data_IF_484573871820
#
_entry.id   IF_484573871820
#
_cell.length_a   1.000
_cell.length_b   1.000
_cell.length_c   1.000
_cell.angle_alpha   90.00
_cell.angle_beta   90.00
_cell.angle_gamma   90.00
#
_symmetry.space_group_name_H-M   'P 1'
#
loop_
_entity.id
_entity.type
_entity.pdbx_description
1 polymer ?
#
# COMPACT_ATOMS: atom_id res chain seq x y z
N UNK A 1 54.86 23.87 -1.79
CA UNK A 1 53.86 23.53 -2.10
C UNK A 1 52.64 22.94 -1.63
N UNK A 2 51.65 23.90 -1.24
CA UNK A 2 50.54 23.78 -0.65
C UNK A 2 49.37 23.18 -1.59
N UNK A 3 48.90 22.03 -1.32
CA UNK A 3 47.63 21.44 -1.79
C UNK A 3 46.39 22.10 -1.56
N UNK A 4 45.46 22.52 -2.54
CA UNK A 4 44.39 23.14 -2.45
C UNK A 4 43.47 22.68 -2.65
N UNK A 5 42.74 22.02 -1.66
CA UNK A 5 41.65 20.79 -1.90
C UNK A 5 40.88 22.17 -1.75
N UNK A 6 39.83 21.95 -2.75
CA UNK A 6 39.02 22.44 -3.17
C UNK A 6 37.50 21.29 -2.90
N UNK A 7 37.31 21.71 -1.53
CA UNK A 7 35.29 21.36 -1.54
C UNK A 7 34.63 21.94 -2.18
N UNK A 8 34.17 20.91 -3.28
CA UNK A 8 32.48 21.11 -3.39
C UNK A 8 31.72 21.35 -2.53
N UNK A 9 30.59 22.10 -2.83
CA UNK A 9 29.49 22.00 -1.96
C UNK A 9 28.29 20.92 -1.92
N UNK A 10 27.49 20.62 -1.03
CA UNK A 10 26.48 19.69 -1.13
C UNK A 10 25.20 19.74 -2.26
N UNK A 11 25.37 19.15 -3.08
CA UNK A 11 24.28 18.62 -3.97
C UNK A 11 22.84 18.49 -3.37
N UNK A 12 22.51 19.42 -3.02
CA UNK A 12 20.76 19.93 -2.88
C UNK A 12 20.44 18.82 -3.98
N UNK A 13 19.43 17.48 -3.18
CA UNK A 13 18.33 17.24 -3.89
C UNK A 13 17.35 17.81 -4.08
N UNK A 14 16.92 18.36 -5.24
CA UNK A 14 15.66 18.79 -5.23
C UNK A 14 14.94 17.91 -5.28
N UNK A 15 13.32 17.74 -4.27
CA UNK A 15 12.24 16.39 -4.62
C UNK A 15 12.11 16.82 -5.88
N UNK A 16 11.94 15.74 -6.93
CA UNK A 16 11.04 15.75 -8.48
C UNK A 16 9.83 16.79 -8.53
N UNK A 17 9.81 17.36 -8.99
CA UNK A 17 8.40 17.86 -9.65
C UNK A 17 7.95 17.01 -10.23
N UNK A 18 6.35 16.41 -10.07
CA UNK A 18 5.54 15.87 -11.08
C UNK A 18 5.85 16.30 -12.26
N UNK A 19 6.05 15.38 -13.18
CA UNK A 19 6.24 16.15 -14.77
C UNK A 19 5.12 16.97 -15.39
N UNK A 20 4.86 18.67 -15.26
CA UNK A 20 4.30 19.43 -16.02
C UNK A 20 3.87 18.70 -17.14
N UNK A 21 2.34 17.86 -16.96
CA UNK A 21 1.57 17.58 -17.97
C UNK A 21 0.90 19.02 -18.77
N UNK A 22 1.61 19.26 -19.71
CA UNK A 22 0.75 20.72 -20.24
C UNK A 22 -0.53 20.74 -20.58
N UNK A 23 -1.39 21.52 -19.82
CA UNK A 23 -3.00 21.64 -20.18
C UNK A 23 -3.41 21.10 -21.50
N UNK A 24 -4.12 20.07 -21.51
CA UNK A 24 -5.13 19.78 -23.00
C UNK A 24 -5.48 20.75 -23.43
N UNK A 25 -5.02 21.85 -24.18
CA UNK A 25 -5.20 22.46 -25.34
C UNK A 25 -6.74 22.02 -26.27
N UNK A 26 -8.17 21.62 -26.01
CA UNK A 26 -8.78 21.81 -26.77
C UNK A 26 -9.00 22.19 -27.67
N UNK A 27 -8.50 21.68 -28.98
CA UNK A 27 -8.62 22.67 -30.05
C UNK A 27 -10.13 23.05 -30.82
N UNK A 28 -10.06 24.02 -31.21
CA UNK A 28 -11.19 24.51 -31.94
C UNK A 28 -12.30 25.24 -31.51
N UNK A 29 -12.32 25.86 -30.56
CA UNK A 29 -13.76 26.89 -30.25
C UNK A 29 -12.82 28.40 -29.42
N UNK A 30 -13.01 29.48 -30.03
CA UNK A 30 -12.55 30.58 -29.45
C UNK A 30 -14.03 31.04 -29.17
N UNK A 31 -14.19 30.65 -27.87
CA UNK A 31 -15.47 30.80 -27.47
C UNK A 31 -16.17 32.43 -27.60
N UNK A 32 -16.82 31.70 -27.92
CA UNK A 32 -17.76 33.40 -28.27
C UNK A 32 -19.26 33.67 -27.75
N UNK A 33 -19.30 34.23 -26.61
CA UNK A 33 -20.25 34.21 -25.69
C UNK A 33 -21.61 34.57 -26.38
N UNK A 34 -22.58 33.46 -25.81
CA UNK A 34 -24.01 33.25 -26.67
C UNK A 34 -24.31 34.40 -26.94
N UNK A 35 -24.72 35.66 -26.66
CA UNK A 35 -25.27 36.79 -26.98
C UNK A 35 -24.73 38.04 -27.64
N UNK A 36 -23.33 36.93 -28.37
CA UNK A 36 -22.55 37.57 -29.55
C UNK A 36 -22.07 36.58 -30.41
N UNK A 37 -23.34 35.20 -30.35
CA UNK A 37 -23.00 34.55 -31.63
C UNK A 37 -24.26 34.56 -32.86
N UNK A 38 -25.01 35.51 -32.60
CA UNK A 38 -26.25 35.74 -33.29
C UNK A 38 -27.30 35.06 -33.31
N UNK A 39 -27.77 34.21 -32.03
CA UNK A 39 -28.54 33.07 -31.92
C UNK A 39 -29.59 33.92 -31.17
N UNK A 40 -29.45 34.48 -30.28
CA UNK A 40 -30.56 34.89 -29.02
C UNK A 40 -31.00 36.42 -29.34
N UNK A 41 -32.16 36.25 -30.03
CA UNK A 41 -32.89 37.86 -30.22
C UNK A 41 -31.95 39.30 -30.07
N UNK A 42 -30.80 39.24 -31.52
CA UNK A 42 -30.39 40.87 -31.67
C UNK A 42 -31.33 41.20 -33.17
N UNK A 43 -32.87 41.44 -32.83
CA UNK A 43 -33.72 41.83 -33.87
C UNK A 43 -33.20 43.25 -33.96
N UNK A 44 -32.00 43.70 -34.99
CA UNK A 44 -32.12 44.97 -35.19
C UNK A 44 -30.33 44.96 -36.45
N UNK A 45 -29.57 43.90 -36.13
CA UNK A 45 -28.33 44.49 -37.12
C UNK A 45 -28.61 44.79 -38.75
N UNK A 46 -29.76 44.01 -38.89
CA UNK A 46 -30.54 43.96 -40.27
C UNK A 46 -30.45 45.77 -41.00
N UNK A 47 -31.09 46.36 -39.78
CA UNK A 47 -31.55 47.87 -40.10
C UNK A 47 -30.09 48.83 -40.26
N UNK A 48 -29.59 48.34 -39.06
CA UNK A 48 -27.91 49.11 -39.00
C UNK A 48 -27.41 48.67 -39.90
N UNK A 49 -27.10 47.75 -41.10
CA UNK A 49 -26.19 47.44 -42.16
C UNK A 49 -26.87 47.82 -43.17
N UNK A 50 -28.05 47.91 -43.02
CA UNK A 50 -29.17 48.48 -44.27
C UNK A 50 -29.03 50.03 -44.61
N UNK A 51 -28.84 51.02 -43.23
CA UNK A 51 -28.21 52.58 -42.91
C UNK A 51 -26.80 52.50 -43.74
N UNK A 52 -25.67 51.91 -43.13
CA UNK A 52 -24.40 52.30 -43.46
C UNK A 52 -24.56 51.81 -44.89
N UNK A 53 -25.33 51.03 -45.53
CA UNK A 53 -25.25 50.69 -47.13
C UNK A 53 -26.04 51.69 -48.04
N UNK A 54 -26.58 52.42 -47.08
CA UNK A 54 -27.08 53.86 -47.97
C UNK A 54 -26.02 54.78 -48.71
N UNK A 55 -26.04 55.00 -49.90
CA UNK A 55 -25.22 56.45 -50.57
C UNK A 55 -25.53 57.81 -49.93
N UNK A 56 -24.32 58.38 -49.13
CA UNK A 56 -24.38 59.93 -48.55
C UNK A 56 -23.89 59.62 -47.44
N UNK A 57 -24.20 58.73 -46.39
CA UNK A 57 -24.21 58.67 -45.09
C UNK A 57 -22.31 58.95 -44.69
N UNK A 58 -21.73 59.18 -45.11
CA UNK A 58 -20.31 60.13 -44.93
C UNK A 58 -20.48 61.33 -45.39
N UNK A 59 -21.17 62.00 -45.58
CA UNK A 59 -21.45 63.30 -46.00
C UNK A 59 -22.21 64.33 -44.20
N UNK A 60 -21.38 65.17 -44.02
CA UNK A 60 -21.51 66.33 -42.66
C UNK A 60 -23.30 66.41 -42.24
N UNK A 61 -24.06 66.16 -43.50
CA UNK A 61 -25.49 66.32 -43.11
C UNK A 61 -25.71 64.99 -42.36
N UNK A 62 -25.30 64.09 -42.55
CA UNK A 62 -26.08 62.56 -41.75
C UNK A 62 -25.05 62.51 -40.64
N UNK A 63 -24.36 63.40 -39.87
CA UNK A 63 -23.67 63.00 -38.92
C UNK A 63 -24.49 62.92 -37.86
N UNK A 64 -25.10 63.60 -37.33
CA UNK A 64 -26.52 63.46 -36.30
C UNK A 64 -27.29 61.77 -36.34
N UNK A 65 -27.51 61.47 -37.46
CA UNK A 65 -28.33 60.32 -37.31
C UNK A 65 -27.06 59.08 -37.33
N UNK A 66 -26.09 59.50 -37.88
CA UNK A 66 -24.63 58.26 -37.77
C UNK A 66 -24.32 58.32 -35.77
N UNK A 67 -24.41 58.91 -35.26
CA UNK A 67 -24.26 59.85 -33.72
C UNK A 67 -25.25 58.56 -33.47
N UNK A 68 -26.56 58.92 -33.26
CA UNK A 68 -28.15 58.51 -32.51
C UNK A 68 -27.64 57.02 -33.30
N UNK A 69 -27.49 56.47 -34.61
CA UNK A 69 -27.53 55.05 -34.41
C UNK A 69 -26.44 54.16 -34.13
N UNK A 70 -25.45 54.67 -33.81
CA UNK A 70 -24.13 54.07 -32.94
C UNK A 70 -24.33 54.13 -31.90
N UNK A 71 -25.21 55.05 -31.10
CA UNK A 71 -25.19 55.02 -29.60
C UNK A 71 -26.04 53.75 -29.58
N UNK A 72 -27.05 53.93 -30.47
CA UNK A 72 -28.01 52.84 -29.92
C UNK A 72 -28.00 51.18 -30.46
N UNK A 73 -27.04 51.22 -31.17
CA UNK A 73 -25.99 50.34 -31.54
C UNK A 73 -25.07 49.63 -30.34
N UNK A 74 -24.75 50.40 -29.73
CA UNK A 74 -23.96 50.27 -28.52
C UNK A 74 -24.38 50.03 -27.31
N UNK A 75 -25.94 50.55 -27.41
CA UNK A 75 -26.48 49.98 -26.42
C UNK A 75 -27.30 48.68 -25.85
N UNK A 76 -27.74 48.71 -27.29
CA UNK A 76 -28.08 46.69 -27.64
C UNK A 76 -27.35 46.45 -27.07
N UNK A 77 -25.94 46.25 -27.76
CA UNK A 77 -25.30 45.36 -27.58
C UNK A 77 -24.68 45.25 -25.56
N UNK A 78 -24.42 46.42 -24.76
CA UNK A 78 -24.62 46.23 -23.82
C UNK A 78 -25.69 46.00 -22.90
N UNK A 79 -26.89 45.71 -23.63
CA UNK A 79 -28.56 45.24 -22.82
C UNK A 79 -28.25 43.50 -23.13
N UNK A 80 -27.24 43.12 -24.45
CA UNK A 80 -27.20 41.90 -24.65
C UNK A 80 -26.22 41.26 -23.49
N UNK A 81 -24.92 42.19 -23.04
CA UNK A 81 -24.05 41.58 -22.07
C UNK A 81 -25.04 41.60 -20.97
N UNK A 82 -25.77 42.35 -20.60
CA UNK A 82 -26.34 42.37 -19.07
C UNK A 82 -27.25 41.21 -18.51
N UNK A 83 -28.24 41.12 -19.84
CA UNK A 83 -28.90 40.15 -20.05
C UNK A 83 -28.38 38.58 -19.79
N UNK A 84 -26.90 38.56 -20.10
CA UNK A 84 -25.74 37.12 -20.18
C UNK A 84 -25.58 37.38 -18.64
N UNK A 85 -25.02 38.27 -18.14
CA UNK A 85 -24.40 38.14 -16.79
C UNK A 85 -25.18 37.10 -15.89
N UNK A 86 -26.55 37.02 -15.65
CA UNK A 86 -26.25 36.24 -14.45
C UNK A 86 -26.33 34.60 -15.47
N UNK A 87 -26.60 34.63 -16.60
CA UNK A 87 -26.61 33.03 -16.53
C UNK A 87 -25.00 32.55 -16.60
N UNK A 88 -24.02 33.30 -16.94
CA UNK A 88 -22.44 33.03 -16.87
C UNK A 88 -22.04 32.04 -15.86
N UNK A 89 -22.34 32.02 -14.69
CA UNK A 89 -22.27 30.43 -13.91
C UNK A 89 -22.63 29.74 -14.28
N UNK A 90 -24.02 29.09 -14.76
CA UNK A 90 -24.93 28.23 -15.33
C UNK A 90 -24.10 27.66 -16.34
N UNK A 91 -23.67 28.73 -17.51
CA UNK A 91 -22.71 28.35 -18.82
C UNK A 91 -21.17 27.88 -18.33
N UNK A 92 -20.82 28.04 -17.03
CA UNK A 92 -19.65 27.47 -16.71
C UNK A 92 -19.98 25.86 -16.33
N UNK A 93 -20.65 26.09 -15.10
CA UNK A 93 -21.09 24.66 -15.23
C UNK A 93 -20.96 23.91 -16.18
N UNK A 94 -21.93 23.79 -17.36
CA UNK A 94 -21.85 22.96 -18.54
C UNK A 94 -20.57 23.00 -19.08
N UNK A 95 -19.74 23.92 -18.87
CA UNK A 95 -18.85 23.84 -19.63
C UNK A 95 -17.53 22.75 -18.67
N UNK A 96 -17.91 22.94 -17.50
CA UNK A 96 -16.79 21.94 -16.72
C UNK A 96 -17.53 20.89 -16.59
N UNK A 97 -18.93 20.13 -17.18
CA UNK A 97 -19.45 19.14 -16.74
C UNK A 97 -19.05 18.11 -18.58
N UNK A 98 -18.90 19.21 -19.61
CA UNK A 98 -18.43 18.67 -20.43
C UNK A 98 -17.07 18.55 -20.77
N UNK A 99 -16.25 18.70 -19.71
CA UNK A 99 -14.68 18.23 -19.93
C UNK A 99 -14.47 17.07 -18.45
N UNK A 100 -15.62 17.08 -17.90
CA UNK A 100 -15.43 15.85 -16.84
C UNK A 100 -16.08 14.53 -17.44
N UNK A 101 -14.81 13.45 -18.00
CA UNK A 101 -15.14 12.07 -17.82
C UNK A 101 -16.09 11.42 -16.99
N UNK A 102 -17.44 10.71 -17.26
CA UNK A 102 -17.80 10.03 -16.77
C UNK A 102 -17.57 8.28 -16.14
N UNK A 103 -16.70 8.09 -15.42
CA UNK A 103 -16.18 6.91 -14.72
C UNK A 103 -16.26 6.32 -13.15
N UNK A 104 -16.19 5.14 -13.02
CA UNK A 104 -16.16 4.97 -11.63
C UNK A 104 -15.00 4.62 -10.96
N UNK A 105 -14.52 6.20 -10.46
CA UNK A 105 -14.05 6.97 -10.15
C UNK A 105 -13.79 7.31 -8.40
N UNK A 106 -12.88 7.36 -7.77
CA UNK A 106 -13.24 7.59 -6.31
C UNK A 106 -13.81 9.02 -6.15
N UNK A 107 -14.08 9.54 -4.90
CA UNK A 107 -14.45 10.65 -4.65
C UNK A 107 -12.84 11.90 -4.74
N UNK A 108 -11.67 11.56 -4.20
CA UNK A 108 -10.76 12.18 -4.75
C UNK A 108 -10.62 12.41 -6.16
N UNK A 109 -10.38 11.03 -6.84
CA UNK A 109 -10.08 11.63 -7.87
C UNK A 109 -11.06 12.10 -9.48
N UNK A 110 -12.46 12.03 -8.60
CA UNK A 110 -13.52 12.98 -9.04
C UNK A 110 -13.29 14.58 -8.73
N UNK A 111 -12.82 14.98 -7.55
CA UNK A 111 -12.54 16.51 -7.23
C UNK A 111 -11.16 17.19 -7.77
N UNK A 112 -9.85 15.89 -8.15
CA UNK A 112 -8.79 16.49 -8.72
C UNK A 112 -9.22 16.49 -10.30
N UNK A 113 -10.11 15.34 -11.20
CA UNK A 113 -10.85 15.62 -12.25
C UNK A 113 -11.39 16.62 -12.68
N UNK A 114 -12.47 17.43 -12.06
CA UNK A 114 -12.94 18.10 -11.34
C UNK A 114 -12.13 19.43 -11.41
N UNK A 115 -11.08 19.28 -10.61
CA UNK A 115 -10.53 20.84 -10.45
C UNK A 115 -9.39 21.36 -11.77
N UNK A 116 -8.95 19.75 -12.69
CA UNK A 116 -8.21 20.13 -13.94
C UNK A 116 -8.84 20.52 -14.94
N UNK A 117 -10.34 20.19 -14.97
CA UNK A 117 -11.08 21.09 -15.87
C UNK A 117 -11.20 22.17 -15.89
N UNK A 118 -11.47 22.69 -14.74
CA UNK A 118 -11.48 24.34 -14.26
C UNK A 118 -10.26 24.85 -14.43
N UNK A 119 -9.38 24.29 -14.23
CA UNK A 119 -7.54 24.59 -14.78
C UNK A 119 -7.57 24.96 -15.74
N UNK A 120 -7.97 24.12 -16.85
CA UNK A 120 -8.04 24.16 -18.49
C UNK A 120 -8.80 25.29 -18.87
N UNK A 121 -9.81 25.76 -17.89
CA UNK A 121 -10.67 26.63 -18.44
C UNK A 121 -10.48 28.11 -18.31
N UNK A 122 -9.57 27.90 -17.55
CA UNK A 122 -8.69 29.35 -16.85
C UNK A 122 -7.77 29.67 -17.57
N UNK A 123 -6.94 28.33 -18.35
CA UNK A 123 -6.42 28.99 -19.17
C UNK A 123 -6.56 29.40 -20.44
N UNK A 124 -7.84 28.64 -21.42
CA UNK A 124 -8.66 28.95 -21.87
C UNK A 124 -9.21 30.61 -22.33
N UNK A 125 -9.98 30.73 -20.86
CA UNK A 125 -10.57 32.24 -21.18
C UNK A 125 -9.29 33.27 -20.85
N UNK A 126 -8.31 32.72 -20.21
CA UNK A 126 -6.81 34.15 -20.14
C UNK A 126 -6.51 34.11 -21.54
N UNK A 127 -6.21 33.39 -22.29
CA UNK A 127 -6.35 33.37 -24.08
C UNK A 127 -6.90 33.84 -24.66
N UNK A 128 -8.42 33.45 -24.78
CA UNK A 128 -9.05 34.50 -25.65
C UNK A 128 -9.62 35.86 -24.12
N UNK A 129 -9.38 36.11 -23.67
CA UNK A 129 -9.17 37.43 -22.94
C UNK A 129 -8.36 38.31 -23.31
N UNK A 130 -6.86 37.94 -23.38
CA UNK A 130 -5.57 38.61 -24.51
C UNK A 130 -6.38 38.82 -25.73
N UNK A 131 -6.54 37.93 -26.83
CA UNK A 131 -7.18 38.06 -27.61
C UNK A 131 -8.23 39.28 -28.23
N UNK A 132 -9.63 39.03 -27.32
CA UNK A 132 -10.39 39.90 -27.41
C UNK A 132 -9.49 41.38 -27.11
N UNK A 133 -9.22 41.28 -26.17
CA UNK A 133 -8.51 42.79 -25.91
C UNK A 133 -7.56 43.50 -26.96
N UNK A 134 -6.89 42.54 -27.80
CA UNK A 134 -6.27 43.14 -28.77
C UNK A 134 -7.66 43.66 -29.75
N UNK A 135 -8.45 42.99 -30.29
CA UNK A 135 -9.42 43.08 -31.10
C UNK A 135 -10.44 44.45 -30.63
N UNK A 136 -10.42 44.65 -29.32
CA UNK A 136 -11.51 45.79 -28.46
C UNK A 136 -10.26 47.37 -28.75
N UNK A 137 -8.84 47.30 -29.20
CA UNK A 137 -8.63 48.39 -29.14
C UNK A 137 -8.20 48.56 -30.40
N UNK A 138 -8.44 47.64 -32.06
CA UNK A 138 -8.09 47.82 -32.87
C UNK A 138 -8.68 48.97 -33.65
N UNK A 139 -10.34 49.28 -33.21
CA UNK A 139 -11.01 50.46 -33.88
C UNK A 139 -10.38 51.76 -33.51
N UNK A 140 -10.33 52.11 -31.93
CA UNK A 140 -9.88 53.36 -31.94
C UNK A 140 -8.97 53.76 -31.23
N UNK A 141 -7.97 52.67 -31.22
CA UNK A 141 -6.54 52.74 -30.61
C UNK A 141 -6.52 52.70 -28.68
N UNK A 142 -7.78 52.60 -28.24
CA UNK A 142 -7.96 52.79 -26.99
C UNK A 142 -9.11 51.70 -27.14
N UNK A 143 -9.73 51.27 -25.76
CA UNK A 143 -10.41 50.77 -24.94
C UNK A 143 -11.97 51.39 -25.27
N UNK A 144 -13.29 50.99 -25.96
CA UNK A 144 -14.08 51.09 -26.36
C UNK A 144 -14.79 51.64 -25.45
N UNK A 145 -15.01 51.00 -24.13
CA UNK A 145 -15.89 51.39 -23.23
C UNK A 145 -15.01 52.09 -21.81
N UNK A 146 -13.94 52.75 -22.70
CA UNK A 146 -13.19 53.73 -21.65
C UNK A 146 -13.57 55.39 -21.61
N UNK A 147 -14.18 55.22 -22.43
CA UNK A 147 -14.98 56.71 -22.77
C UNK A 147 -16.47 56.77 -22.73
N UNK A 148 -17.37 57.63 -22.66
CA UNK A 148 -18.90 57.36 -22.50
C UNK A 148 -19.56 57.46 -24.08
N UNK A 149 -20.33 56.43 -24.18
CA UNK A 149 -20.92 56.29 -25.48
C UNK A 149 -20.85 57.26 -26.38
N UNK A 150 -21.41 58.10 -25.89
CA UNK A 150 -22.05 59.46 -26.91
C UNK A 150 -20.34 59.65 -27.42
N UNK A 151 -19.21 60.41 -26.73
CA UNK A 151 -17.97 60.29 -27.06
C UNK A 151 -17.66 59.58 -28.22
N UNK A 152 -17.66 58.02 -27.53
CA UNK A 152 -17.24 56.98 -28.94
C UNK A 152 -18.23 57.16 -30.07
N UNK A 153 -19.20 57.34 -30.12
CA UNK A 153 -19.60 57.38 -31.56
C UNK A 153 -19.58 58.91 -32.11
N UNK A 154 -19.24 59.85 -31.34
CA UNK A 154 -18.50 61.08 -31.86
C UNK A 154 -17.10 60.70 -32.79
N UNK A 155 -16.31 59.66 -31.83
CA UNK A 155 -15.19 59.17 -32.52
C UNK A 155 -14.88 58.19 -33.78
N UNK A 156 -16.33 57.61 -33.70
CA UNK A 156 -16.78 56.80 -34.97
C UNK A 156 -17.22 57.36 -36.15
N UNK A 157 -17.99 59.08 -35.66
CA UNK A 157 -18.09 59.79 -36.79
C UNK A 157 -16.47 60.76 -37.44
N UNK A 158 -15.69 60.62 -36.85
CA UNK A 158 -14.70 61.02 -37.34
C UNK A 158 -13.48 59.91 -38.01
N UNK A 159 -13.79 59.07 -37.63
CA UNK A 159 -13.65 57.82 -38.44
C UNK A 159 -13.97 57.84 -39.78
N UNK A 160 -14.79 57.85 -39.88
CA UNK A 160 -16.29 57.77 -40.96
C UNK A 160 -15.84 58.91 -41.93
N UNK A 161 -16.18 59.60 -42.03
CA UNK A 161 -15.73 61.12 -42.55
C UNK A 161 -14.29 61.11 -43.42
N UNK A 162 -13.47 60.97 -42.13
CA UNK A 162 -12.01 60.91 -42.78
C UNK A 162 -11.58 59.85 -43.58
N UNK A 163 -12.44 59.38 -44.16
CA UNK A 163 -12.51 57.53 -45.24
C UNK A 163 -12.60 57.67 -46.11
N UNK A 164 -12.12 57.15 -47.45
CA UNK A 164 -12.46 57.51 -48.71
C UNK A 164 -13.91 56.82 -48.79
N UNK A 165 -14.43 58.34 -49.45
CA UNK A 165 -16.24 58.06 -50.00
C UNK A 165 -16.17 57.09 -51.26
N UNK A 166 -16.88 56.29 -50.70
CA UNK A 166 -17.42 54.82 -51.27
C UNK A 166 -18.34 54.02 -50.68
N UNK A 167 -19.28 53.26 -51.57
CA UNK A 167 -20.44 52.82 -51.46
C UNK A 167 -20.62 51.38 -49.95
N UNK A 168 -19.34 50.91 -50.26
CA UNK A 168 -19.17 49.68 -49.01
C UNK A 168 -18.17 50.13 -48.21
N UNK A 169 -17.32 51.40 -47.83
CA UNK A 169 -16.60 51.92 -46.92
C UNK A 169 -17.14 52.09 -45.04
N UNK A 170 -18.15 52.59 -45.36
CA UNK A 170 -19.26 52.75 -44.50
C UNK A 170 -19.68 51.29 -44.07
N UNK A 171 -20.12 50.90 -44.59
CA UNK A 171 -20.64 49.50 -43.89
C UNK A 171 -19.46 48.84 -43.06
N UNK A 172 -18.23 48.81 -44.07
CA UNK A 172 -17.07 48.09 -43.23
C UNK A 172 -16.35 48.65 -42.32
N UNK A 173 -16.92 50.00 -41.97
CA UNK A 173 -15.96 50.60 -40.94
C UNK A 173 -17.24 50.37 -39.75
N UNK A 174 -18.00 50.19 -40.26
CA UNK A 174 -19.44 50.25 -39.19
C UNK A 174 -19.27 48.47 -38.59
N UNK A 175 -19.09 47.50 -39.18
CA UNK A 175 -18.68 46.02 -38.87
C UNK A 175 -17.30 46.32 -38.21
N UNK A 176 -16.23 46.80 -38.07
CA UNK A 176 -14.84 47.28 -37.51
C UNK A 176 -15.00 47.34 -36.47
N UNK A 177 -15.90 48.46 -36.25
CA UNK A 177 -16.35 49.47 -34.90
C UNK A 177 -17.13 48.41 -34.04
N UNK A 178 -18.20 47.63 -35.09
CA UNK A 178 -18.91 46.51 -34.38
C UNK A 178 -18.33 45.27 -33.13
N UNK A 179 -17.17 44.91 -34.11
CA UNK A 179 -15.82 43.59 -34.00
C UNK A 179 -15.30 44.50 -32.54
N UNK A 180 -15.14 45.55 -32.47
CA UNK A 180 -14.61 46.14 -31.75
C UNK A 180 -15.20 46.52 -29.93
N UNK A 181 -16.43 46.82 -30.09
CA UNK A 181 -17.35 47.27 -29.46
C UNK A 181 -17.71 45.75 -28.52
N UNK A 182 -18.30 44.80 -29.34
CA UNK A 182 -18.46 43.11 -28.88
C UNK A 182 -17.14 42.55 -27.68
N UNK A 183 -15.85 42.94 -28.58
CA UNK A 183 -14.66 42.35 -28.05
C UNK A 183 -14.82 42.55 -26.76
N UNK A 184 -14.41 44.59 -26.87
CA UNK A 184 -14.83 45.03 -25.27
C UNK A 184 -15.64 44.92 -24.22
N UNK A 185 -16.75 44.05 -24.62
CA UNK A 185 -18.01 43.43 -23.75
C UNK A 185 -17.40 42.00 -23.60
N UNK A 186 -16.59 41.36 -24.09
CA UNK A 186 -16.34 40.29 -24.47
C UNK A 186 -15.30 40.21 -23.00
N UNK A 187 -14.10 40.93 -23.40
CA UNK A 187 -13.61 41.03 -22.56
C UNK A 187 -13.81 41.12 -21.02
N UNK A 188 -15.05 41.51 -20.24
CA UNK A 188 -16.00 41.85 -19.22
C UNK A 188 -16.02 40.64 -18.78
N UNK A 189 -16.83 39.60 -19.50
CA UNK A 189 -17.29 38.33 -19.35
C UNK A 189 -16.48 37.46 -18.88
N UNK A 190 -15.13 37.65 -19.82
CA UNK A 190 -13.89 36.76 -19.25
C UNK A 190 -13.30 37.13 -18.42
N UNK A 191 -13.24 38.62 -17.64
CA UNK A 191 -12.76 38.82 -16.33
C UNK A 191 -13.46 38.20 -15.45
N UNK A 192 -15.04 38.40 -15.74
CA UNK A 192 -16.10 37.58 -14.61
C UNK A 192 -15.60 35.97 -14.62
N UNK A 193 -15.51 35.51 -15.73
CA UNK A 193 -15.32 34.29 -15.82
C UNK A 193 -13.81 33.59 -15.03
N UNK A 194 -12.93 34.01 -15.02
CA UNK A 194 -11.67 33.76 -14.95
C UNK A 194 -12.07 34.02 -13.37
N UNK A 195 -12.45 34.86 -12.48
CA UNK A 195 -12.80 35.41 -11.20
C UNK A 195 -13.27 33.93 -10.77
N UNK A 196 -14.72 33.60 -11.33
CA UNK A 196 -15.50 32.42 -10.61
C UNK A 196 -14.69 31.03 -10.68
N UNK A 197 -13.92 31.21 -12.12
CA UNK A 197 -13.14 29.78 -11.93
C UNK A 197 -12.31 29.76 -11.00
N UNK A 198 -11.09 31.06 -10.73
CA UNK A 198 -10.31 31.13 -9.62
C UNK A 198 -10.88 30.79 -8.33
N UNK A 199 -11.75 31.58 -7.86
CA UNK A 199 -12.85 31.14 -6.70
C UNK A 199 -13.06 29.50 -6.54
N UNK A 200 -13.49 28.75 -7.51
CA UNK A 200 -13.78 27.64 -8.10
C UNK A 200 -13.08 26.45 -7.66
N UNK A 201 -11.30 27.01 -8.29
CA UNK A 201 -9.98 25.99 -8.44
C UNK A 201 -9.52 25.77 -6.82
N UNK A 202 -9.89 27.19 -5.87
CA UNK A 202 -9.48 27.77 -4.83
C UNK A 202 -9.98 26.48 -3.93
N UNK A 203 -11.72 26.37 -4.13
CA UNK A 203 -12.01 25.66 -3.14
C UNK A 203 -12.05 24.16 -3.14
N UNK A 204 -12.16 23.75 -4.64
CA UNK A 204 -11.43 22.84 -4.55
C UNK A 204 -10.02 21.94 -4.47
N UNK A 205 -9.45 23.03 -4.33
CA UNK A 205 -7.93 22.94 -3.74
C UNK A 205 -7.98 22.42 -2.48
N UNK A 206 -8.97 23.05 -1.40
CA UNK A 206 -9.48 22.65 -0.19
C UNK A 206 -9.85 21.79 0.15
N UNK A 207 -10.90 21.05 -1.13
CA UNK A 207 -11.62 19.61 -0.62
C UNK A 207 -10.51 18.73 -1.08
N UNK A 208 -9.56 19.23 -1.91
CA UNK A 208 -8.83 17.88 -2.04
C UNK A 208 -7.84 17.51 -0.80
N UNK A 209 -7.30 18.54 -0.19
CA UNK A 209 -6.54 17.97 1.11
C UNK A 209 -7.26 17.62 1.88
N UNK A 210 -8.59 18.17 1.88
CA UNK A 210 -9.63 17.53 3.64
C UNK A 210 -9.51 16.18 3.26
N UNK A 211 -10.18 15.94 2.12
CA UNK A 211 -10.59 14.32 1.62
C UNK A 211 -8.90 13.61 1.51
N UNK A 212 -8.08 14.13 0.81
CA UNK A 212 -6.49 13.14 1.19
C UNK A 212 -6.40 12.69 2.97
N UNK A 213 -6.41 13.78 3.31
CA UNK A 213 -6.51 13.67 4.93
C UNK A 213 -7.21 12.40 5.70
N UNK A 214 -8.57 13.05 5.12
CA UNK A 214 -9.25 11.58 5.49
C UNK A 214 -8.76 10.16 5.26
N UNK A 215 -8.66 10.21 4.06
CA UNK A 215 -8.12 8.95 3.63
C UNK A 215 -6.65 8.22 3.99
N UNK A 216 -5.78 8.83 4.20
CA UNK A 216 -4.44 9.19 4.50
C UNK A 216 -4.99 8.69 6.57
N UNK A 217 -5.49 8.90 7.01
CA UNK A 217 -6.39 8.97 8.21
C UNK A 217 -6.66 7.67 8.50
N UNK A 218 -7.61 7.33 7.39
CA UNK A 218 -8.22 5.83 7.23
C UNK A 218 -7.32 4.62 7.33
N UNK A 219 -6.45 4.91 5.95
CA UNK A 219 -4.93 3.55 5.94
C UNK A 219 -4.40 3.99 7.24
N UNK A 220 -4.05 4.51 8.08
CA UNK A 220 -2.99 4.64 8.96
C UNK A 220 -3.63 3.96 10.38
N UNK A 221 -4.99 3.93 10.13
CA UNK A 221 -5.83 2.99 11.24
C UNK A 221 -5.83 2.15 10.77
N UNK A 222 -6.15 1.65 9.72
CA UNK A 222 -6.75 0.18 9.30
C UNK A 222 -5.27 -0.47 9.35
N UNK A 223 -4.12 -0.11 9.54
CA UNK A 223 -2.47 -0.39 9.11
C UNK A 223 -1.94 -0.71 10.65
N UNK A 224 -2.52 0.54 11.39
CA UNK A 224 -2.25 -0.15 12.80
C UNK A 224 -3.26 -1.27 13.61
N UNK A 225 -4.53 -1.05 13.21
CA UNK A 225 -5.50 -2.19 13.80
C UNK A 225 -4.73 -3.74 12.62
N UNK A 226 -4.11 -3.73 11.62
CA UNK A 226 -3.79 -4.97 11.07
C UNK A 226 -2.59 -5.30 12.21
N UNK A 227 -2.07 -4.51 12.35
CA UNK A 227 -0.95 -4.41 13.29
C UNK A 227 -0.93 -5.56 14.69
N UNK A 228 -1.53 -4.39 15.07
CA UNK A 228 -2.19 -5.00 16.63
C UNK A 228 -3.42 -6.29 16.33
N UNK A 229 -4.46 -6.59 15.57
CA UNK A 229 -4.57 -8.27 15.32
C UNK A 229 -3.53 -9.32 14.80
N UNK A 230 -2.28 -9.30 14.14
CA UNK A 230 -1.20 -9.93 14.05
C UNK A 230 -0.52 -10.38 15.23
N UNK A 231 -0.39 -9.09 16.12
CA UNK A 231 0.54 -9.24 16.94
C UNK A 231 -0.53 -9.99 18.40
N UNK A 232 -1.64 -9.85 17.88
CA UNK A 232 -2.57 -10.80 19.38
C UNK A 232 -2.58 -12.09 18.52
N UNK A 233 -2.68 -12.68 17.53
CA UNK A 233 -2.68 -13.24 17.06
C UNK A 233 -0.76 -14.38 17.11
N UNK A 234 -0.36 -13.90 17.18
CA UNK A 234 1.09 -14.25 17.35
C UNK A 234 1.26 -14.68 19.23
N UNK A 235 0.75 -13.80 19.66
CA UNK A 235 0.78 -14.14 21.19
C UNK A 235 -0.09 -15.07 21.67
N UNK A 236 -1.71 -15.38 20.96
CA UNK A 236 -2.47 -15.94 21.34
C UNK A 236 -1.92 -17.29 20.89
N UNK A 237 -1.25 -17.55 19.45
CA UNK A 237 -0.66 -18.78 19.05
C UNK A 237 0.33 -19.41 20.14
N UNK A 238 1.88 -18.47 20.68
CA UNK A 238 2.55 -18.91 21.54
C UNK A 238 1.71 -19.71 22.68
N UNK A 239 0.72 -19.00 23.07
CA UNK A 239 0.10 -19.31 24.45
C UNK A 239 -0.30 -20.49 24.32
N UNK A 240 -1.31 -20.89 23.42
CA UNK A 240 -1.56 -22.03 22.81
C UNK A 240 -0.55 -23.44 22.40
N UNK A 241 0.39 -23.09 21.78
CA UNK A 241 1.70 -23.49 21.89
C UNK A 241 2.25 -24.26 23.17
N UNK A 242 2.23 -23.22 24.24
CA UNK A 242 3.16 -23.33 25.22
C UNK A 242 2.02 -24.36 25.99
N UNK A 243 0.79 -24.26 26.05
CA UNK A 243 -0.37 -24.91 26.29
C UNK A 243 -0.22 -26.69 25.90
N UNK A 244 -0.53 -26.22 24.48
CA UNK A 244 -0.33 -27.61 23.87
C UNK A 244 0.79 -28.85 24.41
N UNK A 245 2.35 -27.94 24.55
CA UNK A 245 3.48 -28.54 25.01
C UNK A 245 3.16 -28.68 26.45
N UNK A 246 2.71 -28.16 27.29
CA UNK A 246 2.42 -28.90 28.41
C UNK A 246 1.26 -29.78 29.09
N UNK A 247 0.45 -29.90 28.29
CA UNK A 247 -0.47 -31.13 28.37
C UNK A 247 0.13 -32.23 27.68
N UNK A 248 0.93 -32.29 26.35
CA UNK A 248 1.68 -32.81 26.00
C UNK A 248 2.72 -34.10 26.62
N UNK A 249 3.43 -33.04 27.00
CA UNK A 249 4.36 -33.38 28.62
C UNK A 249 4.00 -34.10 29.92
N UNK A 250 2.92 -33.85 30.07
CA UNK A 250 2.25 -34.18 30.97
C UNK A 250 1.30 -35.68 30.64
N UNK A 251 0.91 -35.70 29.21
CA UNK A 251 0.43 -37.17 28.54
C UNK A 251 1.31 -38.43 28.47
N UNK A 252 2.65 -37.83 27.68
CA UNK A 252 3.81 -38.67 27.62
C UNK A 252 4.47 -39.24 29.31
N UNK A 253 4.42 -38.02 30.22
CA UNK A 253 4.64 -38.50 32.27
C UNK A 253 4.20 -39.79 32.02
N UNK A 254 2.31 -39.62 31.75
CA UNK A 254 1.23 -40.55 32.20
C UNK A 254 1.63 -42.05 31.55
N UNK A 255 1.92 -41.56 30.17
CA UNK A 255 2.60 -42.92 29.55
C UNK A 255 3.75 -43.69 29.80
N UNK A 256 4.79 -43.15 30.30
CA UNK A 256 5.91 -43.68 30.67
C UNK A 256 5.75 -44.32 32.30
N UNK A 257 4.63 -44.23 32.68
CA UNK A 257 4.22 -44.40 34.31
C UNK A 257 3.25 -45.79 33.94
N UNK A 258 2.40 -45.53 33.06
CA UNK A 258 1.39 -46.65 32.69
C UNK A 258 2.02 -48.04 31.66
N UNK A 259 3.01 -47.36 30.95
CA UNK A 259 3.86 -48.50 29.96
C UNK A 259 5.16 -49.19 30.79
N UNK A 260 5.64 -47.73 31.26
CA UNK A 260 6.97 -48.66 31.75
C UNK A 260 7.51 -48.52 33.23
N UNK A 261 5.97 -48.18 33.73
CA UNK A 261 6.28 -48.51 35.59
C UNK A 261 6.88 -47.39 36.24
N UNK A 262 6.67 -47.23 37.69
CA UNK A 262 7.01 -46.18 38.42
C UNK A 262 8.25 -45.82 38.63
N UNK A 263 9.25 -46.66 38.59
CA UNK A 263 10.85 -46.39 38.49
C UNK A 263 11.67 -45.70 37.39
N UNK A 264 10.63 -46.03 36.39
CA UNK A 264 11.01 -45.13 34.65
C UNK A 264 10.32 -44.13 35.21
N UNK A 265 9.20 -43.60 35.60
CA UNK A 265 8.81 -42.79 35.26
C UNK A 265 9.48 -41.96 36.19
N UNK A 266 9.88 -42.64 37.14
CA UNK A 266 10.80 -41.62 38.53
C UNK A 266 11.87 -40.53 37.50
N UNK A 267 12.77 -41.78 36.78
CA UNK A 267 13.97 -40.99 36.40
C UNK A 267 13.39 -40.05 35.26
N UNK A 268 12.72 -40.63 34.22
CA UNK A 268 12.13 -39.29 33.34
C UNK A 268 11.54 -37.76 33.62
N UNK A 269 11.25 -38.10 35.23
CA UNK A 269 10.73 -36.77 35.71
C UNK A 269 12.00 -35.92 36.27
N UNK A 270 12.76 -36.99 37.00
CA UNK A 270 14.32 -36.20 37.25
C UNK A 270 15.12 -36.13 36.11
N UNK A 271 14.82 -36.24 34.60
CA UNK A 271 15.64 -35.63 33.99
C UNK A 271 14.79 -34.48 33.19
N UNK A 272 13.77 -34.68 33.14
CA UNK A 272 13.29 -33.03 33.15
C UNK A 272 13.46 -31.50 34.21
N UNK A 273 13.70 -32.02 35.46
CA UNK A 273 14.11 -31.19 36.65
C UNK A 273 14.65 -30.26 36.53
N UNK A 274 14.99 -28.63 35.72
CA UNK A 274 15.38 -28.08 35.46
C UNK A 274 16.40 -28.07 34.26
N UNK A 275 15.88 -29.00 33.64
CA UNK A 275 16.63 -29.40 32.31
C UNK A 275 16.79 -28.14 31.21
N UNK A 276 15.75 -26.88 31.44
CA UNK A 276 16.39 -25.62 30.67
C UNK A 276 17.75 -25.07 31.29
N UNK A 277 18.62 -25.48 31.41
CA UNK A 277 20.16 -24.70 31.63
C UNK A 277 20.98 -25.97 31.97
N UNK A 278 20.65 -26.80 31.94
CA UNK A 278 21.77 -28.14 32.45
C UNK A 278 22.64 -28.26 31.38
N UNK A 279 23.94 -28.44 31.71
CA UNK A 279 25.29 -28.60 30.65
C UNK A 279 25.17 -29.71 30.17
N UNK A 280 25.39 -29.33 28.40
CA UNK A 280 25.19 -30.62 27.79
C UNK A 280 26.93 -31.09 27.35
N UNK A 281 27.35 -32.72 27.64
CA UNK A 281 28.13 -32.88 27.66
C UNK A 281 28.61 -33.04 26.27
N UNK A 282 29.86 -33.19 25.60
CA UNK A 282 30.75 -33.60 24.49
C UNK A 282 29.85 -34.98 24.17
N UNK A 283 29.97 -35.37 22.69
CA UNK A 283 29.97 -37.14 22.39
C UNK A 283 30.71 -37.93 23.16
N UNK A 284 31.93 -37.44 23.04
CA UNK A 284 32.79 -38.72 24.04
C UNK A 284 32.57 -38.63 25.28
N UNK A 285 32.18 -37.60 25.88
CA UNK A 285 31.97 -37.64 27.57
C UNK A 285 30.58 -38.57 27.69
N UNK A 286 29.72 -37.83 26.78
CA UNK A 286 28.53 -38.69 26.55
C UNK A 286 28.55 -40.22 26.53
N UNK A 287 29.26 -40.84 25.39
CA UNK A 287 29.31 -42.28 25.18
C UNK A 287 30.31 -42.85 26.18
N UNK A 288 31.28 -42.16 27.17
CA UNK A 288 31.77 -43.12 28.22
C UNK A 288 31.02 -43.40 29.12
N UNK A 289 29.89 -42.35 29.83
CA UNK A 289 29.34 -42.85 30.54
C UNK A 289 28.11 -44.12 30.14
N UNK A 290 27.54 -43.81 28.74
CA UNK A 290 26.66 -45.01 28.16
C UNK A 290 27.13 -46.25 27.69
N UNK A 291 28.46 -46.27 28.07
CA UNK A 291 29.08 -47.49 27.02
C UNK A 291 28.53 -48.47 28.97
N UNK A 292 28.73 -48.05 29.83
CA UNK A 292 27.97 -48.97 31.37
C UNK A 292 26.63 -49.34 30.73
N UNK A 293 25.66 -48.51 30.44
CA UNK A 293 24.59 -49.49 30.18
C UNK A 293 24.58 -50.54 28.69
N UNK A 294 25.83 -50.17 27.91
CA UNK A 294 25.89 -51.17 26.71
C UNK A 294 26.60 -52.32 26.92
N UNK A 295 27.52 -52.33 28.17
CA UNK A 295 27.88 -53.54 28.73
C UNK A 295 26.84 -54.38 29.14
N UNK A 296 26.04 -53.86 29.87
CA UNK A 296 25.05 -54.29 30.72
C UNK A 296 24.12 -55.56 29.70
N UNK A 297 24.31 -57.24 30.35
CA UNK A 297 24.00 -58.18 29.88
C UNK A 297 22.27 -58.23 29.87
N UNK A 298 21.45 -57.49 29.99
CA UNK A 298 19.94 -57.27 30.14
C UNK A 298 19.88 -56.42 29.29
N UNK A 299 20.49 -55.64 28.49
CA UNK A 299 20.08 -55.07 27.16
C UNK A 299 20.22 -56.27 25.80
N UNK A 300 20.66 -57.45 25.79
CA UNK A 300 20.82 -58.05 24.90
C UNK A 300 19.40 -58.59 24.22
N UNK A 301 19.24 -58.24 22.76
CA UNK A 301 18.15 -58.41 21.79
C UNK A 301 18.48 -59.69 21.13
N UNK A 302 17.57 -61.27 20.92
CA UNK A 302 17.77 -61.83 19.99
C UNK A 302 17.15 -61.43 18.62
N UNK A 303 17.69 -62.28 17.43
CA UNK A 303 16.41 -61.52 16.00
C UNK A 303 15.41 -61.34 15.73
N UNK A 304 14.70 -61.86 16.59
CA UNK A 304 13.19 -61.58 16.71
C UNK A 304 12.73 -60.38 17.61
N UNK A 305 13.43 -60.36 18.45
CA UNK A 305 13.09 -59.16 19.23
C UNK A 305 13.67 -57.54 18.96
N UNK A 306 14.68 -57.59 18.08
CA UNK A 306 15.29 -56.30 17.40
C UNK A 306 14.18 -56.41 16.13
N UNK A 307 13.74 -57.33 15.09
CA UNK A 307 12.84 -57.11 14.12
C UNK A 307 11.44 -56.41 14.91
N UNK A 308 10.68 -56.67 15.95
CA UNK A 308 9.83 -56.25 16.60
C UNK A 308 9.80 -54.98 17.02
N UNK A 309 11.17 -54.31 17.36
CA UNK A 309 11.28 -53.05 17.99
C UNK A 309 11.84 -52.14 16.69
N UNK A 310 11.96 -52.30 16.03
CA UNK A 310 13.03 -51.64 14.39
C UNK A 310 11.23 -51.38 13.79
N UNK A 311 10.17 -52.39 13.82
CA UNK A 311 8.72 -52.31 13.33
C UNK A 311 8.39 -51.64 13.88
N UNK A 312 7.94 -50.96 15.51
CA UNK A 312 7.98 -49.91 16.22
C UNK A 312 8.15 -49.04 15.85
N UNK A 313 9.91 -48.68 15.83
CA UNK A 313 10.08 -47.41 15.20
C UNK A 313 9.81 -46.87 13.49
N UNK A 314 9.87 -47.84 12.95
CA UNK A 314 8.80 -47.69 11.36
C UNK A 314 7.93 -47.23 11.90
N UNK A 315 6.79 -47.03 12.18
CA UNK A 315 5.35 -46.63 12.47
C UNK A 315 5.82 -45.44 12.96
N UNK A 316 6.60 -45.36 13.60
CA UNK A 316 6.74 -43.33 13.87
C UNK A 316 7.00 -42.90 12.60
N UNK A 317 6.01 -42.09 12.04
CA UNK A 317 6.09 -41.19 10.85
C UNK A 317 6.77 -39.68 11.24
N UNK A 318 7.37 -39.48 10.45
CA UNK A 318 8.17 -38.42 10.28
C UNK A 318 7.34 -36.77 10.76
N UNK A 319 5.85 -36.60 10.46
CA UNK A 319 5.41 -35.38 10.53
C UNK A 319 4.49 -35.43 12.15
N UNK A 320 4.49 -36.65 12.76
CA UNK A 320 3.87 -36.79 13.91
C UNK A 320 5.33 -36.92 14.90
N UNK A 321 6.15 -37.18 14.61
CA UNK A 321 7.78 -36.53 15.37
C UNK A 321 8.07 -35.56 15.24
N UNK A 322 7.84 -34.72 14.22
CA UNK A 322 7.78 -33.81 14.20
C UNK A 322 7.27 -32.77 14.86
N UNK A 323 6.04 -32.74 15.14
CA UNK A 323 5.14 -32.43 15.94
C UNK A 323 5.36 -32.47 17.65
N UNK A 324 5.90 -33.70 17.68
CA UNK A 324 5.97 -34.30 19.33
C UNK A 324 6.54 -33.26 19.73
N UNK A 325 7.96 -33.43 18.92
CA UNK A 325 9.27 -32.56 19.32
C UNK A 325 9.02 -31.19 19.53
N UNK A 326 8.40 -30.63 18.82
CA UNK A 326 8.03 -29.36 18.70
C UNK A 326 7.41 -28.86 19.97
N UNK A 327 6.40 -29.78 20.45
CA UNK A 327 5.55 -29.69 21.45
C UNK A 327 6.09 -29.93 22.47
N UNK A 328 7.23 -30.99 22.84
CA UNK A 328 8.07 -31.49 23.77
C UNK A 328 9.28 -29.93 24.34
N UNK A 329 9.56 -29.63 23.05
CA UNK A 329 10.54 -28.35 22.88
C UNK A 329 10.07 -27.38 23.91
N UNK A 330 9.07 -27.01 23.38
CA UNK A 330 8.44 -25.72 23.78
C UNK A 330 7.82 -25.90 25.18
N UNK A 331 7.42 -27.63 25.75
CA UNK A 331 7.38 -27.63 27.20
C UNK A 331 9.33 -27.46 28.20
N UNK A 332 9.98 -27.78 27.41
CA UNK A 332 11.28 -27.62 27.80
C UNK A 332 11.97 -26.26 27.45
N UNK A 333 11.05 -24.80 27.01
CA UNK A 333 11.54 -23.47 26.95
C UNK A 333 12.81 -23.53 26.29
N UNK A 334 12.47 -24.68 24.52
CA UNK A 334 13.42 -24.40 23.69
C UNK A 334 12.99 -24.00 22.72
N UNK A 335 13.39 -22.36 22.02
CA UNK A 335 13.44 -21.72 20.86
C UNK A 335 14.05 -22.69 19.69
N UNK A 336 13.10 -22.27 18.75
CA UNK A 336 13.34 -22.80 17.26
C UNK A 336 12.65 -24.03 16.78
N UNK A 337 12.97 -25.10 15.53
CA UNK A 337 13.18 -25.85 15.58
C UNK A 337 14.30 -26.45 15.29
N UNK A 338 13.71 -27.80 15.50
CA UNK A 338 15.17 -29.01 15.66
C UNK A 338 14.89 -29.93 14.09
N UNK A 339 15.74 -29.36 12.69
CA UNK A 339 15.44 -30.00 11.32
C UNK A 339 15.75 -31.08 11.49
N UNK A 340 16.48 -32.10 12.32
CA UNK A 340 17.19 -33.35 12.28
C UNK A 340 16.34 -34.57 12.52
N UNK A 341 14.97 -34.00 12.83
CA UNK A 341 14.14 -35.40 13.58
C UNK A 341 13.95 -36.78 12.56
N UNK A 342 14.58 -36.66 11.66
CA UNK A 342 14.36 -38.05 10.69
C UNK A 342 15.82 -38.57 10.82
N UNK A 343 16.90 -38.01 11.21
CA UNK A 343 18.65 -38.69 11.51
C UNK A 343 18.01 -39.62 13.33
N UNK A 344 17.37 -38.62 14.00
CA UNK A 344 16.99 -39.15 15.39
C UNK A 344 16.28 -40.70 15.07
N UNK A 345 15.47 -40.78 14.63
CA UNK A 345 14.91 -42.07 14.22
C UNK A 345 15.70 -42.74 13.59
N UNK A 346 16.19 -42.71 12.62
CA UNK A 346 17.07 -43.52 11.84
C UNK A 346 18.78 -44.05 12.21
N UNK A 347 18.91 -43.18 13.64
CA UNK A 347 19.96 -43.39 14.15
C UNK A 347 19.57 -44.08 15.52
N UNK A 348 18.34 -43.97 15.89
CA UNK A 348 17.33 -45.12 16.92
C UNK A 348 17.56 -46.57 16.33
N UNK A 349 17.09 -46.52 15.38
CA UNK A 349 16.77 -47.61 14.17
C UNK A 349 18.35 -48.44 14.17
N UNK A 350 19.33 -47.73 13.43
CA UNK A 350 21.01 -48.43 13.49
C UNK A 350 21.68 -49.36 14.68
N UNK A 351 21.11 -48.07 16.15
CA UNK A 351 21.22 -48.68 17.36
C UNK A 351 20.51 -49.94 17.61
N UNK A 352 19.67 -50.26 17.28
CA UNK A 352 18.47 -51.28 17.64
C UNK A 352 19.59 -52.54 16.81
N UNK A 353 19.33 -51.97 15.55
CA UNK A 353 19.89 -53.08 14.47
C UNK A 353 21.25 -53.88 14.47
N UNK A 354 22.34 -52.52 14.91
CA UNK A 354 23.49 -53.38 14.54
C UNK A 354 24.38 -52.86 15.95
N UNK A 355 23.78 -52.21 17.18
CA UNK A 355 24.02 -52.00 17.90
C UNK A 355 25.74 -50.56 18.18
N UNK A 356 24.98 -50.39 17.17
CA UNK A 356 26.22 -48.97 16.54
C UNK A 356 25.04 -47.90 17.14
N UNK A 357 25.29 -47.05 18.32
CA UNK A 357 23.98 -45.88 19.07
C UNK A 357 25.34 -44.61 18.09
N UNK A 358 26.45 -44.94 17.41
CA UNK A 358 26.64 -43.65 17.03
C UNK A 358 26.25 -42.28 16.45
N UNK A 359 25.52 -42.30 15.50
CA UNK A 359 24.72 -41.86 14.57
C UNK A 359 23.85 -40.72 15.33
N UNK A 360 22.92 -41.80 15.91
CA UNK A 360 22.07 -40.85 17.09
C UNK A 360 22.82 -40.42 18.01
N UNK A 361 23.74 -40.68 18.53
CA UNK A 361 24.30 -39.68 19.68
C UNK A 361 24.99 -38.91 19.13
N UNK A 362 25.61 -38.74 18.08
CA UNK A 362 26.10 -37.51 17.16
C UNK A 362 25.09 -36.34 16.75
N UNK A 363 23.88 -36.97 16.42
CA UNK A 363 22.46 -36.18 16.21
C UNK A 363 22.47 -35.05 17.37
N UNK A 364 22.12 -36.30 18.60
CA UNK A 364 22.15 -35.57 19.92
C UNK A 364 22.67 -34.82 19.91
N UNK A 365 24.25 -35.02 20.44
CA UNK A 365 25.36 -33.75 20.39
C UNK A 365 25.07 -32.43 19.44
N UNK A 366 24.61 -32.59 18.12
CA UNK A 366 24.29 -31.35 16.97
C UNK A 366 23.06 -30.26 17.25
N UNK A 367 22.63 -31.91 18.35
CA UNK A 367 20.89 -30.66 18.79
C UNK A 367 21.60 -30.07 20.01
N UNK A 368 22.30 -30.82 20.93
CA UNK A 368 22.84 -30.01 22.12
C UNK A 368 23.80 -28.71 22.23
N UNK A 369 24.40 -29.03 21.05
CA UNK A 369 25.08 -27.55 20.44
C UNK A 369 24.51 -26.16 19.89
N UNK A 370 23.16 -26.43 19.50
CA UNK A 370 22.64 -25.33 18.56
C UNK A 370 21.46 -24.82 19.81
N UNK A 371 20.68 -25.80 20.40
CA UNK A 371 19.80 -25.84 21.27
C UNK A 371 19.46 -25.87 22.93
N UNK A 372 20.40 -26.93 23.36
CA UNK A 372 20.51 -27.10 24.55
C UNK A 372 20.42 -28.66 24.95
N UNK A 373 20.23 -29.12 26.47
CA UNK A 373 20.12 -29.69 27.10
C UNK A 373 18.06 -29.97 26.66
N UNK A 374 16.99 -28.92 26.94
CA UNK A 374 16.18 -29.36 26.73
C UNK A 374 15.48 -29.69 25.09
N UNK A 375 16.05 -29.70 24.45
CA UNK A 375 15.87 -29.69 22.76
C UNK A 375 16.58 -31.34 22.38
N UNK A 376 17.71 -31.98 23.44
CA UNK A 376 17.78 -33.12 23.51
C UNK A 376 17.22 -34.40 23.88
N UNK A 377 16.38 -33.68 25.10
CA UNK A 377 15.02 -34.36 26.05
C UNK A 377 13.90 -34.57 25.36
N UNK A 378 13.57 -33.39 24.74
CA UNK A 378 12.56 -33.41 23.98
C UNK A 378 12.61 -34.09 22.82
N UNK A 379 13.97 -34.06 21.61
CA UNK A 379 14.04 -35.46 20.79
C UNK A 379 13.99 -36.38 21.37
N UNK A 380 14.51 -37.09 22.51
CA UNK A 380 14.57 -38.24 22.93
C UNK A 380 13.58 -38.68 23.74
N UNK A 381 12.48 -37.81 24.54
CA UNK A 381 11.22 -38.09 24.53
C UNK A 381 10.05 -38.56 23.85
N UNK A 382 10.31 -37.60 22.51
CA UNK A 382 9.13 -37.91 21.50
C UNK A 382 9.15 -39.46 20.72
N UNK A 383 10.57 -40.00 21.06
CA UNK A 383 10.78 -41.53 20.34
C UNK A 383 10.25 -42.67 21.26
N UNK A 384 9.47 -42.06 22.78
CA UNK A 384 9.17 -42.90 23.70
C UNK A 384 7.19 -43.87 23.33
N UNK A 385 7.18 -44.25 22.48
CA UNK A 385 5.88 -44.54 22.18
C UNK A 385 5.53 -45.90 22.99
N UNK A 386 4.25 -45.73 23.63
CA UNK A 386 3.96 -46.89 24.06
C UNK A 386 3.74 -48.00 23.74
N UNK A 387 3.55 -48.11 21.87
CA UNK A 387 3.82 -49.27 21.55
C UNK A 387 4.96 -50.24 22.16
N UNK A 388 6.67 -49.46 21.89
CA UNK A 388 7.42 -50.29 22.57
C UNK A 388 6.94 -51.20 23.96
N UNK A 389 5.79 -50.91 24.91
CA UNK A 389 5.73 -51.94 25.91
C UNK A 389 4.85 -52.69 25.58
N UNK A 390 4.54 -53.19 24.47
CA UNK A 390 4.30 -54.17 23.86
C UNK A 390 4.76 -55.57 24.30
N UNK A 391 6.19 -55.61 24.31
CA UNK A 391 7.30 -55.97 24.16
C UNK A 391 8.27 -56.02 25.41
N UNK A 392 8.83 -57.10 26.07
CA UNK A 392 9.95 -56.84 27.21
C UNK A 392 11.17 -56.13 26.34
N UNK A 393 11.40 -56.53 24.87
CA UNK A 393 12.30 -55.92 24.32
C UNK A 393 12.24 -54.63 23.72
N UNK A 394 10.76 -54.24 23.70
CA UNK A 394 10.50 -52.52 23.61
C UNK A 394 11.00 -51.96 24.73
N UNK A 395 10.96 -52.10 26.33
CA UNK A 395 10.81 -51.35 26.95
C UNK A 395 12.32 -51.23 27.34
N UNK A 396 12.96 -52.51 26.94
CA UNK A 396 14.40 -52.52 27.28
C UNK A 396 15.08 -51.28 26.49
N UNK A 397 14.66 -51.47 25.11
CA UNK A 397 15.21 -50.28 23.98
C UNK A 397 14.87 -49.20 24.75
N UNK A 398 13.44 -48.62 24.80
CA UNK A 398 13.60 -47.16 25.82
C UNK A 398 14.07 -47.02 26.71
N UNK A 399 14.54 -48.13 27.53
CA UNK A 399 15.80 -47.64 28.77
C UNK A 399 16.88 -46.92 27.97
N UNK A 400 17.47 -47.85 26.90
CA UNK A 400 18.69 -47.87 26.38
C UNK A 400 18.65 -46.34 25.78
N UNK A 401 17.12 -45.69 24.86
CA UNK A 401 17.30 -45.08 24.71
C UNK A 401 17.32 -43.47 25.54
N UNK A 402 16.80 -43.79 26.67
CA UNK A 402 16.57 -43.05 27.64
C UNK A 402 18.00 -42.66 28.34
N UNK A 403 19.03 -43.96 28.35
CA UNK A 403 19.90 -43.83 29.40
C UNK A 403 21.07 -42.83 27.90
N UNK A 404 21.12 -43.26 26.68
CA UNK A 404 22.02 -42.52 25.65
C UNK A 404 21.23 -40.82 25.87
N UNK A 405 20.05 -40.65 26.45
CA UNK A 405 19.71 -38.74 26.27
C UNK A 405 20.37 -38.50 27.75
N UNK A 406 19.99 -39.17 28.74
CA UNK A 406 20.47 -38.90 29.95
C UNK A 406 21.91 -38.57 29.94
N UNK A 407 22.96 -39.65 29.02
CA UNK A 407 24.30 -38.97 29.44
C UNK A 407 24.99 -37.88 28.31
N UNK A 408 23.74 -37.10 28.18
CA UNK A 408 24.32 -36.24 27.27
C UNK A 408 24.03 -34.76 28.61
N UNK A 409 23.60 -35.10 29.91
CA UNK A 409 23.22 -33.86 30.59
C UNK A 409 23.37 -34.46 31.99
N UNK A 410 22.90 -35.69 32.27
CA UNK A 410 22.78 -35.98 33.63
C UNK A 410 22.94 -37.79 33.68
N UNK A 411 24.83 -37.67 34.26
CA UNK A 411 25.12 -39.76 34.14
C UNK A 411 24.20 -39.90 35.45
N UNK A 412 24.08 -39.34 36.43
CA UNK A 412 23.44 -40.21 37.69
C UNK A 412 22.34 -41.03 37.07
N UNK A 413 21.73 -40.36 36.08
CA UNK A 413 20.00 -41.08 35.78
C UNK A 413 20.37 -41.87 35.13
N UNK A 414 21.63 -42.02 33.89
CA UNK A 414 22.35 -43.37 33.14
C UNK A 414 22.90 -44.19 34.45
N UNK A 415 23.06 -44.08 35.80
CA UNK A 415 23.48 -45.16 36.74
C UNK A 415 22.11 -45.61 36.88
N UNK A 416 20.94 -44.78 37.29
CA UNK A 416 19.36 -44.93 37.70
C UNK A 416 19.11 -45.89 36.60
N UNK A 417 19.15 -46.03 35.35
CA UNK A 417 18.43 -46.44 34.26
C UNK A 417 19.08 -47.99 33.98
N UNK A 418 20.30 -47.88 34.44
CA UNK A 418 21.61 -49.44 33.85
C UNK A 418 20.97 -49.96 35.02
N UNK A 419 20.31 -49.83 36.42
CA UNK A 419 20.42 -50.30 37.61
C UNK A 419 18.76 -51.29 37.48
N UNK A 420 17.66 -50.16 37.19
CA UNK A 420 16.02 -50.79 36.02
C UNK A 420 16.72 -51.70 35.58
N UNK A 421 17.34 -51.84 34.59
CA UNK A 421 17.81 -52.78 33.14
C UNK A 421 18.15 -54.13 33.86
N UNK A 422 19.11 -54.02 35.29
CA UNK A 422 19.53 -55.08 35.42
C UNK A 422 18.94 -55.54 37.06
N UNK A 423 18.09 -55.35 37.38
CA UNK A 423 17.21 -55.71 38.34
C UNK A 423 15.64 -56.23 37.50
N UNK A 424 15.68 -56.43 36.45
CA UNK A 424 14.63 -56.68 35.10
C UNK A 424 13.53 -55.45 35.85
N UNK A 425 13.03 -54.86 34.13
CA UNK A 425 11.67 -54.07 34.57
C UNK A 425 10.21 -54.28 34.91
N UNK A 426 10.17 -55.43 35.32
CA UNK A 426 8.91 -56.46 36.24
C UNK A 426 8.68 -56.64 37.34
N UNK A 427 9.38 -55.78 38.29
CA UNK A 427 9.02 -55.80 39.88
C UNK A 427 8.25 -54.78 39.89
N UNK A 428 6.82 -54.86 39.90
CA UNK A 428 5.80 -54.31 40.42
C UNK A 428 5.80 -53.36 41.45
#
# INVERSE_FOLDING_TARGET
MTQNTITLPPTVVTPDLPPFNPPILIPGSAWIPPFLTGGVNVPASGDVEAFFSKKGVQLAESTVSVVATIIEAQLRIEQSYLAYLPQLTTDIDVEIAAVTESGDFSELEIIKTEKLAVESLIVQATVELANSGVVAVAFFGRHPLGVEIAKSAVDFVNVLQTSRHSRNVALDIYKRWSESVMAAYRVKVLEEKIRILTEKSNALTLSIANTQDKEDTRIATEAEAKRLAEEQASVAAEDALLKSGALFLADINKDILLAYGERMSKVALGMQDNISGKKVRSYPEAMATFEQVRANPGIRLDAKDKEAVLSSLKILDQATLADNVTRLGKAFGVVGKIDQINNIREGAMEGVESGNWKPLGLELESIALGMGAGAVLAASMALLSPVFATTVAGVVIVAVMMALAAAYFDSEKVDEINTVILMGLNNT
#
